data_IF_678528977655
#
_entry.id   IF_678528977655
#
_cell.length_a   1.000
_cell.length_b   1.000
_cell.length_c   1.000
_cell.angle_alpha   90.00
_cell.angle_beta   90.00
_cell.angle_gamma   90.00
#
_symmetry.space_group_name_H-M   'P 1'
#
loop_
_entity.id
_entity.type
_entity.pdbx_description
1 polymer ?
#
# COMPACT_ATOMS: atom_id res chain seq x y z
N UNK A 1 3.18 -8.91 -10.81
CA UNK A 1 3.42 -9.18 -12.20
C UNK A 1 3.08 -10.11 -12.80
N UNK A 2 2.30 -11.12 -13.16
CA UNK A 2 1.99 -11.51 -14.55
C UNK A 2 3.09 -11.28 -15.46
N UNK A 3 4.30 -12.07 -15.37
CA UNK A 3 5.41 -12.19 -16.62
C UNK A 3 4.45 -12.34 -17.91
N UNK A 4 4.50 -11.74 -18.61
CA UNK A 4 4.09 -11.50 -20.34
C UNK A 4 4.45 -13.12 -20.95
N UNK A 5 3.03 -13.82 -21.38
CA UNK A 5 3.81 -15.14 -21.94
C UNK A 5 4.40 -15.27 -22.86
N UNK A 6 5.66 -15.66 -23.52
CA UNK A 6 6.88 -15.43 -24.05
C UNK A 6 6.14 -15.87 -25.31
N UNK A 7 5.23 -17.42 -25.36
CA UNK A 7 4.82 -17.62 -26.59
C UNK A 7 3.60 -16.25 -27.05
N UNK A 8 3.04 -16.34 -26.75
CA UNK A 8 1.37 -14.74 -26.68
C UNK A 8 2.50 -13.74 -26.76
N UNK A 9 3.19 -13.50 -26.85
CA UNK A 9 4.28 -12.54 -26.64
C UNK A 9 4.53 -12.62 -28.14
N UNK A 10 4.68 -13.42 -28.49
CA UNK A 10 5.51 -13.97 -30.23
C UNK A 10 4.27 -14.10 -31.06
N UNK A 11 3.31 -13.85 -30.54
CA UNK A 11 1.98 -15.08 -31.32
C UNK A 11 1.68 -16.32 -31.87
N UNK A 12 2.78 -16.81 -31.21
CA UNK A 12 2.77 -18.56 -31.54
C UNK A 12 2.75 -19.88 -30.00
N UNK A 13 2.04 -20.74 -30.67
CA UNK A 13 1.71 -21.82 -30.01
C UNK A 13 2.79 -22.03 -28.83
N UNK A 14 2.69 -22.93 -27.99
CA UNK A 14 3.48 -23.74 -26.67
C UNK A 14 4.43 -24.88 -27.65
N UNK A 15 3.47 -25.20 -28.50
CA UNK A 15 4.36 -26.15 -29.09
C UNK A 15 4.86 -25.72 -30.47
N UNK A 16 4.90 -24.43 -30.73
CA UNK A 16 5.71 -24.31 -32.23
C UNK A 16 7.60 -24.56 -32.05
N UNK A 17 7.41 -24.63 -33.51
CA UNK A 17 9.02 -25.05 -33.66
C UNK A 17 9.99 -23.97 -33.25
N UNK A 18 11.57 -24.01 -33.28
CA UNK A 18 12.24 -23.29 -33.47
C UNK A 18 12.14 -21.96 -34.56
N UNK A 19 11.65 -22.38 -35.49
CA UNK A 19 11.69 -22.10 -37.25
C UNK A 19 10.71 -21.15 -36.92
N UNK A 20 9.67 -21.34 -36.93
CA UNK A 20 8.41 -20.67 -36.43
C UNK A 20 8.65 -19.24 -35.21
N UNK A 21 8.84 -19.57 -34.28
CA UNK A 21 9.38 -18.98 -33.58
C UNK A 21 10.62 -17.61 -33.71
N UNK A 22 11.38 -18.38 -34.81
CA UNK A 22 12.65 -17.05 -34.91
C UNK A 22 12.27 -16.15 -36.47
N UNK A 23 11.09 -16.68 -37.05
CA UNK A 23 10.37 -15.67 -38.28
C UNK A 23 9.31 -14.89 -37.13
N UNK A 24 8.86 -15.33 -36.42
CA UNK A 24 7.52 -14.58 -35.64
C UNK A 24 8.32 -13.48 -35.09
N UNK A 25 9.87 -13.23 -34.66
CA UNK A 25 10.05 -12.28 -33.46
C UNK A 25 10.85 -10.96 -35.15
N UNK A 26 11.56 -11.89 -35.85
CA UNK A 26 12.02 -10.77 -36.96
C UNK A 26 10.57 -10.32 -37.86
N UNK A 27 9.74 -10.79 -37.72
CA UNK A 27 8.29 -9.76 -37.99
C UNK A 27 8.14 -9.06 -37.25
N UNK A 28 8.44 -8.73 -35.95
CA UNK A 28 7.50 -8.40 -34.76
C UNK A 28 8.87 -7.29 -34.50
N UNK A 29 10.26 -7.56 -34.61
CA UNK A 29 11.44 -6.58 -34.22
C UNK A 29 11.42 -5.42 -35.36
N UNK A 30 10.88 -6.22 -36.46
CA UNK A 30 10.89 -4.76 -37.68
C UNK A 30 10.00 -3.45 -37.13
N UNK A 31 8.95 -4.03 -36.99
CA UNK A 31 7.60 -3.13 -36.35
C UNK A 31 7.75 -2.54 -35.13
N UNK A 32 8.03 -3.05 -33.71
CA UNK A 32 8.03 -2.69 -32.89
C UNK A 32 9.42 -2.28 -32.51
N UNK A 33 10.72 -1.79 -33.18
CA UNK A 33 11.78 -1.03 -32.87
C UNK A 33 11.94 0.41 -32.78
N UNK A 34 12.37 0.78 -32.20
CA UNK A 34 12.75 2.14 -31.43
C UNK A 34 12.79 2.79 -32.61
N UNK A 35 13.22 2.91 -33.50
CA UNK A 35 13.58 3.49 -34.30
C UNK A 35 13.00 3.87 -35.49
N UNK A 36 11.57 3.27 -35.84
CA UNK A 36 10.42 3.18 -36.71
C UNK A 36 9.12 4.07 -35.40
N UNK A 37 9.01 4.32 -34.23
CA UNK A 37 8.62 4.37 -33.57
C UNK A 37 7.85 3.63 -32.35
N UNK A 38 8.47 2.50 -32.31
CA UNK A 38 8.08 1.49 -31.03
C UNK A 38 8.93 1.99 -30.06
N UNK A 39 8.22 1.33 -28.59
CA UNK A 39 9.07 1.54 -27.15
C UNK A 39 10.11 0.60 -26.43
N UNK A 40 11.66 1.13 -26.14
CA UNK A 40 12.72 0.22 -26.03
C UNK A 40 12.35 -0.82 -24.74
N UNK A 41 11.04 -0.22 -23.75
CA UNK A 41 10.68 -1.55 -22.96
C UNK A 41 9.83 -2.48 -23.42
N UNK A 42 9.16 -2.37 -24.73
CA UNK A 42 8.15 -3.72 -25.14
C UNK A 42 9.55 -4.23 -26.29
N UNK A 43 10.45 -3.53 -26.76
CA UNK A 43 11.05 -4.13 -27.40
C UNK A 43 11.81 -5.02 -26.86
N UNK A 44 12.35 -5.09 -25.74
CA UNK A 44 13.36 -5.81 -24.59
C UNK A 44 12.31 -6.79 -24.32
N UNK A 45 11.00 -6.55 -24.04
CA UNK A 45 10.26 -7.77 -23.48
C UNK A 45 9.93 -8.78 -24.61
N UNK A 46 10.44 -8.05 -26.10
CA UNK A 46 10.11 -9.34 -27.36
C UNK A 46 11.39 -10.08 -27.61
N UNK A 47 12.86 -9.70 -27.13
CA UNK A 47 14.06 -9.67 -27.27
C UNK A 47 13.92 -10.68 -25.88
N UNK A 48 13.59 -11.07 -24.96
CA UNK A 48 13.69 -11.77 -23.46
C UNK A 48 12.97 -12.85 -23.67
N UNK A 49 11.49 -12.69 -24.24
CA UNK A 49 10.86 -13.67 -24.98
C UNK A 49 11.28 -14.84 -25.96
N UNK A 50 12.12 -14.33 -26.88
CA UNK A 50 12.87 -14.80 -27.83
C UNK A 50 13.97 -15.59 -27.46
N UNK A 51 14.90 -15.06 -26.73
CA UNK A 51 16.09 -15.70 -26.40
C UNK A 51 15.49 -16.73 -25.21
N UNK A 52 14.34 -16.62 -24.31
CA UNK A 52 14.14 -17.77 -23.51
C UNK A 52 13.36 -18.88 -24.33
N UNK A 53 12.43 -18.54 -25.26
CA UNK A 53 12.18 -19.80 -26.11
C UNK A 53 12.78 -20.45 -26.83
N UNK A 54 13.76 -19.72 -27.74
CA UNK A 54 15.40 -20.19 -28.66
C UNK A 54 15.70 -21.31 -27.90
N UNK A 55 16.35 -21.01 -26.84
CA UNK A 55 17.04 -22.35 -26.07
C UNK A 55 16.19 -23.33 -25.34
N UNK A 56 16.42 -24.73 -25.82
CA UNK A 56 15.85 -25.69 -25.31
C UNK A 56 15.77 -26.00 -23.95
N UNK A 57 17.26 -25.77 -23.28
CA UNK A 57 17.26 -25.89 -22.09
C UNK A 57 16.29 -24.45 -21.03
N UNK A 58 16.30 -23.37 -21.57
CA UNK A 58 15.65 -21.97 -20.82
C UNK A 58 14.37 -22.28 -20.97
N UNK A 59 13.74 -22.94 -22.71
CA UNK A 59 12.33 -22.78 -22.54
C UNK A 59 11.59 -23.77 -21.75
N UNK A 60 12.24 -24.96 -21.50
CA UNK A 60 11.98 -26.18 -20.81
C UNK A 60 11.89 -26.00 -19.04
N UNK A 61 12.77 -24.72 -18.86
CA UNK A 61 12.88 -24.28 -17.43
C UNK A 61 11.33 -23.33 -17.42
N UNK A 62 11.63 -22.29 -18.58
CA UNK A 62 10.12 -21.60 -18.23
C UNK A 62 9.08 -22.26 -18.59
N UNK A 63 9.12 -23.66 -19.13
CA UNK A 63 7.40 -24.16 -19.15
C UNK A 63 7.76 -25.40 -17.84
N UNK A 64 8.56 -25.65 -17.12
CA UNK A 64 8.43 -26.09 -15.82
C UNK A 64 8.06 -25.10 -14.59
N UNK A 65 8.77 -23.84 -14.81
CA UNK A 65 7.81 -22.68 -13.81
C UNK A 65 6.93 -22.18 -14.51
N UNK A 66 6.24 -22.44 -15.38
CA UNK A 66 4.75 -22.08 -16.13
C UNK A 66 4.38 -23.58 -15.33
N UNK A 67 4.53 -24.56 -14.98
CA UNK A 67 3.85 -25.39 -14.82
C UNK A 67 3.74 -26.04 -13.29
N UNK A 68 4.26 -25.24 -12.19
CA UNK A 68 5.15 -26.00 -11.39
C UNK A 68 4.84 -24.68 -10.05
N UNK A 69 3.75 -24.78 -9.14
CA UNK A 69 4.17 -23.67 -7.64
C UNK A 69 4.97 -24.39 -6.75
N UNK A 70 5.60 -23.73 -5.88
CA UNK A 70 6.58 -23.45 -5.42
C UNK A 70 6.47 -23.87 -3.80
N UNK A 71 7.19 -25.41 -3.06
CA UNK A 71 7.50 -25.23 -1.41
C UNK A 71 8.67 -26.08 -1.45
N UNK A 72 9.68 -26.07 -0.59
CA UNK A 72 10.62 -27.13 0.70
C UNK A 72 12.19 -27.10 0.50
N UNK A 73 12.90 -26.94 1.00
CA UNK A 73 13.86 -27.38 1.46
C UNK A 73 13.73 -27.06 2.72
N UNK A 74 14.48 -27.74 3.44
CA UNK A 74 15.21 -28.93 4.26
C UNK A 74 14.44 -29.87 5.41
N UNK A 75 14.91 -30.90 5.56
CA UNK A 75 15.78 -31.64 6.15
C UNK A 75 16.17 -33.24 5.78
N UNK A 76 16.82 -34.08 6.33
CA UNK A 76 17.23 -35.43 6.73
C UNK A 76 16.91 -35.90 8.03
N UNK A 77 17.42 -36.97 8.37
CA UNK A 77 16.99 -38.58 7.05
C UNK A 77 16.11 -39.38 7.25
N UNK A 78 16.11 -40.74 6.38
CA UNK A 78 15.39 -41.61 5.71
C UNK A 78 15.37 -42.40 7.40
N UNK A 79 13.92 -42.99 8.02
CA UNK A 79 13.70 -44.45 8.61
C UNK A 79 12.47 -45.39 7.79
N UNK A 80 12.56 -46.61 7.90
CA UNK A 80 11.90 -47.56 6.71
C UNK A 80 10.68 -47.69 6.45
N UNK A 81 10.37 -48.43 5.32
CA UNK A 81 8.85 -48.22 4.25
C UNK A 81 8.44 -49.02 5.52
N UNK A 82 7.15 -49.09 5.81
CA UNK A 82 5.84 -50.25 6.04
C UNK A 82 4.66 -49.57 4.84
N UNK A 83 4.59 -51.38 4.26
CA UNK A 83 3.37 -51.36 3.21
C UNK A 83 2.26 -51.19 3.99
N UNK A 84 1.39 -50.09 3.40
CA UNK A 84 -0.23 -50.58 3.09
C UNK A 84 -0.79 -49.65 3.33
N UNK A 85 -1.27 -48.22 2.85
CA UNK A 85 -1.96 -47.18 2.91
C UNK A 85 -2.38 -46.41 1.83
N UNK A 86 -3.72 -46.75 1.69
CA UNK A 86 -4.16 -45.84 0.10
C UNK A 86 -3.58 -44.79 0.23
N UNK A 87 -2.94 -44.14 -0.53
CA UNK A 87 -2.79 -43.00 -0.80
C UNK A 87 -4.18 -42.06 -0.99
N UNK A 88 -4.43 -40.67 -0.26
CA UNK A 88 -5.85 -39.88 -0.42
C UNK A 88 -4.87 -39.52 -1.30
N UNK A 89 -5.80 -38.81 -2.71
CA UNK A 89 -5.64 -37.98 -3.49
C UNK A 89 -6.08 -36.63 -2.80
N UNK A 90 -4.85 -35.55 -2.41
CA UNK A 90 -5.14 -34.62 -2.29
C UNK A 90 -6.10 -33.70 -2.94
N UNK A 91 -7.33 -33.23 -2.54
CA UNK A 91 -8.24 -32.24 -2.74
C UNK A 91 -7.65 -30.89 -3.09
N UNK A 92 -7.88 -30.76 -4.39
CA UNK A 92 -7.51 -29.45 -5.16
C UNK A 92 -7.93 -28.26 -4.93
N UNK A 93 -7.46 -27.48 -4.58
CA UNK A 93 -8.29 -25.93 -3.84
C UNK A 93 -8.41 -25.29 -5.44
N UNK A 94 -9.95 -24.91 -5.52
CA UNK A 94 -10.91 -24.55 -6.58
C UNK A 94 -11.31 -25.24 -7.53
N UNK A 95 -12.10 -26.35 -7.29
CA UNK A 95 -12.33 -26.62 -8.13
C UNK A 95 -13.81 -26.33 -9.10
N UNK A 96 -14.06 -24.87 -8.82
CA UNK A 96 -15.12 -24.24 -9.30
C UNK A 96 -14.04 -23.11 -10.24
N UNK A 97 -13.75 -22.75 -11.32
CA UNK A 97 -13.40 -21.92 -11.42
C UNK A 97 -14.07 -20.49 -12.21
N UNK A 98 -14.93 -20.50 -12.45
CA UNK A 98 -16.31 -19.38 -12.31
C UNK A 98 -16.73 -19.10 -11.11
N UNK A 99 -16.54 -19.97 -9.78
CA UNK A 99 -17.21 -19.66 -8.45
C UNK A 99 -16.90 -17.78 -7.84
N UNK A 100 -17.12 -17.01 -7.86
CA UNK A 100 -17.46 -15.75 -7.36
C UNK A 100 -17.93 -15.26 -6.30
N UNK A 101 -17.40 -14.82 -5.51
CA UNK A 101 -17.77 -14.88 -3.62
C UNK A 101 -18.33 -13.54 -4.05
N UNK A 102 -19.94 -14.00 -3.17
CA UNK A 102 -20.72 -12.91 -2.91
C UNK A 102 -20.16 -11.87 -2.18
N UNK A 103 -20.58 -10.46 -2.42
CA UNK A 103 -20.24 -9.11 -2.17
C UNK A 103 -20.58 -9.31 -0.90
N UNK A 104 -19.84 -8.48 0.46
CA UNK A 104 -19.68 -8.75 1.86
C UNK A 104 -21.21 -8.05 1.86
N UNK A 105 -22.43 -8.57 2.50
CA UNK A 105 -23.27 -7.54 3.13
C UNK A 105 -22.86 -6.86 4.16
N UNK A 106 -22.54 -6.17 4.64
CA UNK A 106 -22.18 -5.19 5.82
C UNK A 106 -23.52 -4.93 6.62
N UNK A 107 -23.97 -5.18 7.60
CA UNK A 107 -25.44 -4.38 8.15
C UNK A 107 -24.89 -3.07 8.83
N UNK A 108 -25.25 -1.83 8.32
CA UNK A 108 -25.20 -0.35 9.28
C UNK A 108 -25.48 -0.42 10.69
N UNK A 109 -26.85 -1.03 10.51
CA UNK A 109 -27.02 -1.10 12.25
C UNK A 109 -26.17 -1.35 13.06
N UNK A 110 -25.40 -2.36 12.47
CA UNK A 110 -24.51 -2.92 13.68
C UNK A 110 -22.90 -2.28 14.04
N UNK A 111 -22.94 -1.04 13.28
CA UNK A 111 -21.52 -0.49 13.28
C UNK A 111 -21.93 0.95 14.24
N UNK A 112 -21.34 0.76 15.53
CA UNK A 112 -21.80 2.08 16.37
C UNK A 112 -21.11 2.99 16.06
N UNK A 113 -20.27 2.95 14.79
CA UNK A 113 -19.72 4.44 14.70
C UNK A 113 -20.40 4.94 13.30
N UNK A 114 -21.00 4.55 12.98
CA UNK A 114 -22.06 4.66 11.48
C UNK A 114 -22.69 5.87 11.20
N UNK A 115 -23.03 6.03 12.28
CA UNK A 115 -24.07 7.05 12.98
C UNK A 115 -23.38 8.71 13.58
N UNK A 116 -22.26 8.42 14.18
CA UNK A 116 -21.42 9.38 14.33
C UNK A 116 -20.50 10.12 13.36
N UNK A 117 -20.35 9.34 12.51
CA UNK A 117 -19.69 10.49 11.17
C UNK A 117 -20.27 11.60 10.82
N UNK A 118 -20.11 12.51 10.61
CA UNK A 118 -20.50 13.71 10.03
C UNK A 118 -19.99 13.98 9.02
N UNK A 119 -20.27 13.26 7.55
CA UNK A 119 -20.20 13.54 6.58
C UNK A 119 -19.60 14.98 6.02
N UNK A 120 -20.58 15.76 6.21
CA UNK A 120 -19.82 17.66 5.78
C UNK A 120 -19.11 18.21 7.12
N UNK A 121 -17.99 16.95 7.99
CA UNK A 121 -16.96 17.47 9.04
C UNK A 121 -15.74 17.95 8.04
N UNK A 122 -15.39 19.44 8.53
CA UNK A 122 -14.17 20.08 7.89
C UNK A 122 -12.51 19.02 8.14
N UNK A 123 -12.51 18.19 6.55
CA UNK A 123 -11.48 17.95 6.99
C UNK A 123 -10.26 18.75 7.82
N UNK A 124 -9.21 18.59 8.94
CA UNK A 124 -8.53 19.20 9.79
C UNK A 124 -6.74 18.53 9.07
N UNK A 125 -6.04 19.39 8.15
CA UNK A 125 -4.91 19.14 7.45
C UNK A 125 -3.79 19.59 8.76
N UNK A 126 -3.29 18.28 9.51
CA UNK A 126 -1.88 18.52 9.84
C UNK A 126 -0.70 18.86 9.11
N UNK A 127 0.29 19.96 9.33
CA UNK A 127 1.53 19.57 9.43
C UNK A 127 2.38 18.98 10.36
N UNK A 128 3.34 17.90 10.02
CA UNK A 128 4.23 17.83 11.23
C UNK A 128 4.93 18.34 11.32
N UNK A 129 4.66 19.24 12.93
CA UNK A 129 5.65 20.56 13.67
C UNK A 129 6.31 21.49 12.82
N UNK A 130 5.42 22.05 12.45
CA UNK A 130 5.84 23.40 11.93
C UNK A 130 5.94 24.29 12.89
N UNK A 131 6.64 25.52 13.21
CA UNK A 131 6.80 26.42 14.34
C UNK A 131 5.59 26.77 14.06
N UNK A 132 5.36 26.89 15.88
CA UNK A 132 4.25 27.31 15.90
C UNK A 132 3.74 29.09 15.45
N UNK A 133 2.22 29.41 15.39
CA UNK A 133 1.94 30.63 14.78
C UNK A 133 2.08 31.61 16.01
N UNK A 134 2.31 31.79 17.01
CA UNK A 134 3.01 32.85 17.77
C UNK A 134 3.67 33.31 18.31
N UNK A 135 5.12 32.49 17.79
CA UNK A 135 6.58 33.18 17.90
C UNK A 135 6.76 33.92 16.92
N UNK A 136 6.13 33.72 15.65
CA UNK A 136 6.79 34.57 14.27
C UNK A 136 6.29 36.06 14.25
N UNK A 137 5.06 35.92 14.03
CA UNK A 137 4.34 37.41 14.46
C UNK A 137 5.04 37.91 15.78
N UNK A 138 5.30 37.63 16.81
CA UNK A 138 5.79 38.72 17.64
C UNK A 138 7.06 38.68 17.55
N UNK A 139 8.05 37.94 17.36
CA UNK A 139 9.40 38.45 16.96
C UNK A 139 9.06 39.84 15.73
N UNK A 140 8.05 39.59 15.07
CA UNK A 140 8.36 41.04 14.05
C UNK A 140 7.60 42.17 14.48
N UNK A 141 6.76 41.83 15.73
CA UNK A 141 5.98 43.26 16.30
C UNK A 141 7.37 43.48 17.61
N UNK A 142 7.90 42.44 18.28
CA UNK A 142 9.20 43.28 19.12
C UNK A 142 10.16 43.43 17.94
N UNK A 143 10.59 43.01 17.04
CA UNK A 143 11.40 43.85 15.91
C UNK A 143 11.15 44.91 15.24
N UNK A 144 9.70 45.24 15.32
CA UNK A 144 9.14 46.69 14.91
C UNK A 144 9.40 47.81 16.14
N UNK A 145 9.10 47.27 17.42
CA UNK A 145 9.16 47.95 18.44
C UNK A 145 10.59 48.49 19.04
N UNK A 146 11.39 47.19 18.68
CA UNK A 146 12.93 48.00 18.49
C UNK A 146 13.86 48.41 17.57
N UNK A 147 13.10 48.95 16.49
CA UNK A 147 12.92 49.30 15.55
C UNK A 147 13.08 51.07 15.82
N UNK A 148 11.59 51.08 16.82
CA UNK A 148 11.10 52.66 17.01
C UNK A 148 12.06 52.90 17.97
N UNK A 149 12.17 51.77 18.89
CA UNK A 149 12.83 52.41 20.30
C UNK A 149 14.40 53.16 19.80
N UNK A 150 15.13 52.55 18.95
CA UNK A 150 16.49 53.23 18.79
C UNK A 150 16.49 54.50 17.86
N UNK A 151 15.04 55.36 17.21
CA UNK A 151 14.86 56.39 17.00
C UNK A 151 14.77 57.03 17.51
N UNK A 152 13.97 56.53 18.74
CA UNK A 152 13.27 57.81 19.72
C UNK A 152 14.74 58.41 20.97
N UNK A 153 15.71 57.69 20.92
CA UNK A 153 16.96 57.59 21.86
C UNK A 153 17.92 58.46 20.97
N UNK A 154 18.90 58.85 21.57
CA UNK A 154 20.18 59.71 21.37
C UNK A 154 21.05 58.53 21.41
N UNK A 155 21.57 57.91 20.60
CA UNK A 155 22.70 56.73 20.62
C UNK A 155 23.84 57.95 20.09
N UNK A 156 24.92 57.48 20.79
CA UNK A 156 26.45 57.64 20.21
C UNK A 156 26.51 56.62 18.99
N UNK A 157 27.92 57.09 18.13
CA UNK A 157 28.12 56.61 16.65
C UNK A 157 28.13 55.25 16.86
N UNK A 158 28.84 54.43 18.08
CA UNK A 158 29.37 53.26 18.12
C UNK A 158 28.63 52.43 18.17
N UNK A 159 27.27 53.15 19.37
CA UNK A 159 26.32 52.36 19.44
C UNK A 159 24.90 52.15 18.60
N UNK A 160 24.80 53.38 18.45
CA UNK A 160 24.14 53.18 16.73
C UNK A 160 24.24 52.27 15.51
N UNK A 161 25.57 52.10 15.27
CA UNK A 161 26.26 50.98 14.68
C UNK A 161 25.96 49.90 14.79
N UNK A 162 26.53 49.13 16.37
CA UNK A 162 25.86 47.85 16.66
C UNK A 162 24.13 47.82 16.65
N UNK A 163 23.67 48.50 16.90
CA UNK A 163 22.08 48.43 16.98
C UNK A 163 21.53 48.35 15.65
N UNK A 164 22.40 48.98 14.97
CA UNK A 164 21.74 49.00 13.17
C UNK A 164 21.58 47.27 13.08
N UNK A 165 23.21 46.83 13.01
CA UNK A 165 23.52 45.66 13.01
C UNK A 165 22.73 44.58 13.87
N UNK A 166 22.76 44.87 15.03
CA UNK A 166 21.75 44.21 15.40
C UNK A 166 20.16 43.97 14.41
N UNK A 167 19.60 44.76 14.48
CA UNK A 167 18.67 45.21 13.78
C UNK A 167 18.27 44.06 12.17
N UNK A 168 19.50 44.47 11.45
CA UNK A 168 19.75 44.14 9.91
C UNK A 168 19.80 42.23 10.34
N UNK A 169 20.66 42.23 11.24
CA UNK A 169 20.52 40.05 11.36
C UNK A 169 19.45 39.91 11.99
N UNK A 170 18.23 40.61 12.51
CA UNK A 170 17.24 40.32 13.25
C UNK A 170 16.48 40.34 12.14
N UNK A 171 16.40 41.36 11.09
CA UNK A 171 15.54 41.42 10.16
C UNK A 171 15.41 40.38 9.16
N UNK A 172 16.89 39.73 8.93
CA UNK A 172 17.07 38.76 7.79
C UNK A 172 16.54 37.60 8.38
N UNK A 173 17.03 37.02 10.07
CA UNK A 173 16.45 35.81 10.68
C UNK A 173 14.64 36.43 10.11
N UNK A 174 14.18 37.41 10.85
CA UNK A 174 12.34 37.50 10.62
C UNK A 174 12.32 36.82 9.10
N UNK A 175 12.51 37.40 8.58
CA UNK A 175 12.82 37.24 6.65
C UNK A 175 12.34 36.10 6.07
N UNK A 176 13.63 35.01 6.61
CA UNK A 176 13.65 33.81 6.60
C UNK A 176 12.39 33.16 6.81
N UNK A 177 11.96 32.91 8.52
CA UNK A 177 11.01 32.84 8.70
C UNK A 177 9.92 32.63 8.51
N UNK A 178 8.92 34.36 7.81
CA UNK A 178 8.23 34.31 7.00
C UNK A 178 8.57 33.83 5.73
N UNK A 179 9.50 33.69 4.98
CA UNK A 179 8.98 33.24 3.74
C UNK A 179 9.51 31.33 3.63
N UNK A 180 9.93 30.67 5.20
CA UNK A 180 9.13 29.75 5.54
C UNK A 180 7.74 29.43 6.02
N UNK A 181 7.21 30.36 6.44
CA UNK A 181 5.69 30.07 6.86
C UNK A 181 5.20 30.45 5.57
N UNK A 182 5.23 31.38 4.70
CA UNK A 182 4.49 31.81 3.53
C UNK A 182 4.36 29.94 2.69
N UNK A 183 5.78 29.96 2.35
CA UNK A 183 6.24 28.23 1.69
C UNK A 183 5.30 27.36 2.17
N UNK A 184 5.46 26.89 3.48
CA UNK A 184 4.55 25.98 4.57
C UNK A 184 2.82 26.14 3.88
N UNK A 185 2.51 27.14 4.33
CA UNK A 185 1.10 28.01 3.98
C UNK A 185 0.46 27.76 2.45
N UNK A 186 1.47 28.03 1.72
CA UNK A 186 1.26 27.47 0.27
C UNK A 186 1.10 26.25 0.10
N UNK A 187 2.32 25.57 0.44
CA UNK A 187 2.35 23.99 0.35
C UNK A 187 1.24 22.85 1.06
N UNK A 188 0.31 23.86 1.75
CA UNK A 188 -0.52 23.04 2.40
C UNK A 188 -1.60 23.74 1.72
N UNK A 189 -2.07 24.93 1.12
CA UNK A 189 -3.08 25.33 0.23
C UNK A 189 -2.75 24.71 -1.45
N UNK A 190 -1.88 23.94 -1.79
CA UNK A 190 -1.51 23.37 -2.69
C UNK A 190 -2.14 22.10 -2.84
N UNK A 191 -1.20 21.15 -1.33
CA UNK A 191 -1.97 19.89 -1.08
C UNK A 191 -3.40 19.60 -0.66
N UNK A 192 -4.09 20.86 -0.69
CA UNK A 192 -5.58 20.73 0.30
C UNK A 192 -6.21 20.72 -1.10
N UNK A 193 -5.93 21.58 -2.63
CA UNK A 193 -6.59 21.72 -3.69
C UNK A 193 -6.34 20.53 -4.85
N UNK A 194 -5.37 19.78 -4.43
CA UNK A 194 -4.68 18.57 -5.37
C UNK A 194 -5.79 17.68 -4.45
N UNK A 195 -5.38 17.71 -3.47
CA UNK A 195 -5.99 16.00 -2.54
C UNK A 195 -7.08 15.92 -2.03
N UNK A 196 -7.95 17.52 -1.87
CA UNK A 196 -8.70 17.48 -0.73
C UNK A 196 -10.07 16.62 -0.68
N UNK A 197 -10.69 16.20 -1.56
CA UNK A 197 -11.97 15.68 -2.71
C UNK A 197 -11.49 13.96 -3.03
N UNK A 198 -9.85 13.50 -3.14
CA UNK A 198 -9.33 12.55 -3.66
C UNK A 198 -9.47 11.72 -2.30
N UNK A 199 -10.10 10.55 -2.90
CA UNK A 199 -9.82 9.54 -0.88
C UNK A 199 -9.53 8.18 -1.67
N UNK A 200 -9.09 8.31 -2.83
CA UNK A 200 -8.57 6.62 -3.39
C UNK A 200 -7.63 7.21 -4.16
N UNK A 201 -6.70 6.45 -3.95
CA UNK A 201 -4.99 5.88 -4.62
C UNK A 201 -5.03 5.51 -5.09
N UNK A 202 -3.94 5.03 -6.38
CA UNK A 202 -4.07 3.65 -7.13
C UNK A 202 -5.00 2.82 -7.49
N UNK A 203 -4.80 1.85 -8.13
CA UNK A 203 -5.70 0.95 -8.62
C UNK A 203 -5.21 -0.56 -8.46
N UNK A 204 -6.65 -0.80 -7.98
CA UNK A 204 -6.47 -2.26 -7.47
C UNK A 204 -5.97 -3.37 -8.80
N UNK A 205 -5.24 -4.61 -8.49
CA UNK A 205 -5.04 -5.28 -9.47
C UNK A 205 -6.35 -5.90 -10.01
N UNK A 206 -6.86 -5.51 -10.84
CA UNK A 206 -7.94 -6.00 -11.59
C UNK A 206 -7.95 -7.43 -12.53
N UNK A 207 -6.89 -7.71 -12.35
CA UNK A 207 -6.08 -8.65 -13.99
C UNK A 207 -6.22 -10.26 -12.69
N UNK A 208 -5.82 -10.12 -11.66
CA UNK A 208 -5.23 -11.27 -11.07
C UNK A 208 -6.19 -11.62 -9.93
N UNK A 209 -6.79 -11.00 -8.97
CA UNK A 209 -7.22 -11.60 -7.85
C UNK A 209 -8.61 -10.56 -7.51
N UNK A 210 -9.71 -11.38 -7.79
CA UNK A 210 -11.22 -11.13 -7.40
C UNK A 210 -11.16 -10.55 -5.33
N UNK A 211 -10.50 -11.13 -5.03
CA UNK A 211 -10.76 -10.48 -3.36
C UNK A 211 -10.08 -9.35 -3.02
N UNK A 212 -9.21 -8.80 -4.09
CA UNK A 212 -8.40 -7.47 -3.85
C UNK A 212 -10.13 -6.41 -4.13
N UNK A 213 -10.62 -6.19 -5.57
CA UNK A 213 -11.69 -6.02 -5.95
C UNK A 213 -12.87 -5.58 -4.70
N UNK A 214 -12.98 -6.83 -4.25
CA UNK A 214 -14.11 -6.74 -3.39
C UNK A 214 -13.68 -6.14 -2.07
N UNK A 215 -12.45 -5.99 -1.90
CA UNK A 215 -11.80 -4.98 -0.87
C UNK A 215 -11.59 -3.78 -1.06
N UNK A 216 -10.83 -3.49 -2.00
CA UNK A 216 -11.25 -2.45 -2.84
C UNK A 216 -13.09 -1.52 -3.06
N UNK A 217 -14.18 -2.05 -3.08
CA UNK A 217 -15.34 -1.82 -3.35
C UNK A 217 -15.81 -1.70 -1.70
N UNK A 218 -15.35 -2.69 -0.84
CA UNK A 218 -15.83 -2.53 0.42
C UNK A 218 -15.41 -1.47 1.03
N UNK A 219 -13.98 -0.56 1.09
CA UNK A 219 -13.22 -0.15 1.63
C UNK A 219 -14.05 1.37 0.90
N UNK A 220 -14.09 1.85 -0.41
CA UNK A 220 -14.57 2.89 -0.93
C UNK A 220 -16.64 2.82 -0.64
N UNK A 221 -16.97 1.69 -0.05
CA UNK A 221 -18.43 1.83 0.26
C UNK A 221 -18.87 2.26 1.51
N UNK A 222 -17.83 1.60 2.70
CA UNK A 222 -18.02 1.84 4.17
C UNK A 222 -17.04 2.93 4.69
N UNK A 223 -15.46 2.74 4.38
CA UNK A 223 -14.46 3.35 5.58
C UNK A 223 -14.46 5.23 5.25
N UNK A 224 -14.45 4.87 3.47
CA UNK A 224 -14.82 6.96 2.78
C UNK A 224 -15.55 7.15 3.54
N UNK A 225 -16.50 6.93 4.26
CA UNK A 225 -17.77 7.96 5.31
C UNK A 225 -16.85 8.57 6.38
N UNK A 226 -16.00 8.15 6.90
CA UNK A 226 -14.70 8.67 7.37
C UNK A 226 -14.12 9.70 6.97
N UNK A 227 -14.65 11.57 7.08
CA UNK A 227 -13.64 12.44 6.15
C UNK A 227 -12.16 12.68 5.69
N UNK A 228 -11.76 11.53 6.72
CA UNK A 228 -10.31 11.99 6.71
C UNK A 228 -9.56 10.34 6.39
N UNK A 229 -10.52 9.70 5.88
CA UNK A 229 -9.60 7.99 5.42
C UNK A 229 -9.51 8.69 4.15
N UNK A 230 -7.85 8.17 3.39
CA UNK A 230 -7.39 8.02 2.33
C UNK A 230 -7.34 6.45 2.35
N UNK A 231 -7.50 6.05 1.32
CA UNK A 231 -7.33 4.85 0.70
C UNK A 231 -6.30 4.52 -0.88
N UNK A 232 -5.38 3.55 -0.13
CA UNK A 232 -4.36 3.64 -1.32
C UNK A 232 -4.34 2.13 -1.78
N UNK A 233 -4.26 1.77 -3.22
CA UNK A 233 -4.27 0.58 -3.69
C UNK A 233 -2.86 0.01 -4.27
N UNK A 234 -1.95 -1.07 -4.20
CA UNK A 234 -1.02 -1.44 -4.92
C UNK A 234 -0.30 -0.93 -4.30
N UNK A 235 0.79 -0.85 -2.76
CA UNK A 235 1.91 -0.74 -2.50
C UNK A 235 3.30 -1.33 -2.08
N UNK A 236 4.33 -0.83 -2.36
CA UNK A 236 5.37 -1.61 -2.58
C UNK A 236 5.79 -0.93 -0.94
N UNK A 237 6.77 -1.66 -0.34
CA UNK A 237 7.68 -1.32 0.20
C UNK A 237 9.13 -0.61 -0.02
N UNK A 238 9.91 0.11 0.71
CA UNK A 238 10.99 0.98 0.52
C UNK A 238 11.79 0.19 -0.63
N UNK A 239 12.69 -0.89 -0.29
CA UNK A 239 13.39 -1.63 -1.11
C UNK A 239 12.67 -2.72 -2.10
N UNK A 240 11.52 -2.80 -2.61
CA UNK A 240 10.58 -3.27 -3.54
C UNK A 240 10.33 -2.72 -4.64
N UNK A 241 9.88 -3.65 -5.48
CA UNK A 241 9.95 -3.16 -7.45
C UNK A 241 8.75 -3.56 -7.05
N UNK A 242 8.12 -4.65 -6.47
CA UNK A 242 6.91 -5.08 -6.93
C UNK A 242 5.82 -4.72 -5.59
N UNK A 243 4.21 -4.71 -6.09
CA UNK A 243 3.58 -4.63 -4.99
C UNK A 243 3.36 -5.87 -4.34
N UNK A 244 3.49 -4.94 -2.95
CA UNK A 244 3.68 -5.93 -1.62
C UNK A 244 2.43 -6.30 -0.49
N UNK A 245 1.63 -4.70 -0.55
CA UNK A 245 0.55 -4.53 -0.51
C UNK A 245 -0.41 -4.35 -0.98
N UNK A 246 -1.58 -5.15 -0.85
CA UNK A 246 -2.87 -4.94 -2.03
C UNK A 246 -3.46 -3.56 -1.77
N UNK A 247 -3.49 -3.41 -0.35
CA UNK A 247 -4.42 -2.02 0.32
C UNK A 247 -4.19 -1.64 1.37
N UNK A 248 -4.10 -0.20 1.35
CA UNK A 248 -3.12 0.23 2.80
C UNK A 248 -4.72 1.57 2.93
N UNK A 249 -5.35 1.55 4.18
CA UNK A 249 -6.26 2.86 4.44
C UNK A 249 -5.54 3.51 5.62
N UNK A 250 -5.43 4.93 5.33
CA UNK A 250 -4.64 5.85 6.15
C UNK A 250 -5.88 6.83 7.02
N UNK A 251 -6.00 6.84 8.05
CA UNK A 251 -6.40 8.20 8.91
C UNK A 251 -6.07 8.46 10.13
N UNK A 252 -6.01 9.78 10.27
CA UNK A 252 -4.97 10.22 10.85
C UNK A 252 -3.54 9.98 11.24
N UNK A 253 -2.98 9.37 12.33
CA UNK A 253 -2.16 8.82 12.77
C UNK A 253 -2.03 7.36 13.07
N UNK A 254 -3.28 6.70 11.82
CA UNK A 254 -3.59 5.24 12.41
C UNK A 254 -3.66 4.41 10.56
N UNK A 255 -2.61 3.91 10.19
CA UNK A 255 -2.36 3.30 8.74
C UNK A 255 -2.59 1.64 9.34
N UNK A 256 -3.83 0.80 8.30
CA UNK A 256 -3.79 -0.44 7.83
C UNK A 256 -3.78 -0.73 6.85
N UNK A 257 -2.41 -1.61 6.95
CA UNK A 257 -1.82 -2.83 5.35
C UNK A 257 -3.04 -3.37 5.86
N UNK A 258 -3.56 -3.84 4.53
CA UNK A 258 -4.81 -5.05 4.26
C UNK A 258 -4.13 -5.96 2.77
N UNK A 259 -4.12 -7.20 3.21
CA UNK A 259 -3.95 -8.18 2.19
C UNK A 259 -5.52 -9.12 1.96
N UNK A 260 -5.29 -9.14 0.72
CA UNK A 260 -6.80 -9.72 0.47
C UNK A 260 -6.79 -10.99 0.02
N UNK A 261 -7.16 -12.17 0.59
CA UNK A 261 -7.02 -13.68 -0.01
C UNK A 261 -8.43 -14.77 -0.27
N UNK A 262 -8.24 -15.19 -1.14
CA UNK A 262 -9.49 -15.99 -1.70
C UNK A 262 -9.23 -17.70 -1.23
N UNK A 263 -9.55 -18.13 0.38
CA UNK A 263 -9.26 -19.45 0.72
C UNK A 263 -10.40 -20.02 1.15
N UNK A 264 -10.06 -21.38 1.06
CA UNK A 264 -11.66 -22.09 1.49
C UNK A 264 -12.38 -21.60 2.95
N UNK A 265 -13.43 -21.65 2.88
CA UNK A 265 -14.83 -21.76 3.81
C UNK A 265 -13.84 -22.58 4.77
N UNK A 266 -13.82 -21.88 6.19
CA UNK A 266 -13.36 -22.39 7.41
C UNK A 266 -13.28 -21.81 8.12
N UNK A 267 -12.62 -21.62 9.63
CA UNK A 267 -12.36 -21.17 10.73
C UNK A 267 -10.48 -20.66 10.87
N UNK A 268 -10.61 -19.36 10.11
CA UNK A 268 -9.12 -19.21 10.77
C UNK A 268 -8.73 -17.99 11.93
N UNK A 269 -7.67 -19.03 12.22
CA UNK A 269 -6.79 -17.60 13.91
C UNK A 269 -5.80 -17.70 13.02
N UNK A 270 -5.11 -16.83 14.33
CA UNK A 270 -3.47 -16.37 14.13
C UNK A 270 -2.88 -16.98 15.49
N UNK A 271 -1.69 -17.33 15.62
CA UNK A 271 -1.09 -18.03 16.62
C UNK A 271 -0.30 -16.50 17.34
N UNK A 272 0.37 -16.99 18.42
CA UNK A 272 1.12 -15.65 19.25
C UNK A 272 2.74 -15.38 18.23
N UNK A 273 2.58 -15.87 17.23
CA UNK A 273 4.00 -16.20 16.42
C UNK A 273 3.62 -15.60 14.36
N UNK A 274 2.16 -14.88 14.93
CA UNK A 274 1.04 -14.45 13.33
C UNK A 274 1.35 -15.79 12.28
N UNK A 275 1.10 -17.17 12.59
CA UNK A 275 1.42 -17.94 12.01
C UNK A 275 -0.01 -18.48 11.34
N UNK A 276 -0.78 -18.35 10.20
CA UNK A 276 -2.66 -18.80 10.18
C UNK A 276 -2.70 -20.16 10.43
N UNK A 277 -3.90 -20.41 10.87
CA UNK A 277 -4.59 -22.00 11.34
C UNK A 277 -6.25 -22.25 10.25
N UNK A 278 -6.40 -22.96 9.93
CA UNK A 278 -7.72 -23.46 9.38
C UNK A 278 -8.11 -24.51 10.21
N UNK A 279 -9.25 -24.37 10.94
CA UNK A 279 -10.20 -25.13 11.37
C UNK A 279 -8.96 -26.11 12.72
N UNK A 280 -8.21 -25.47 13.62
CA UNK A 280 -7.48 -26.04 14.49
C UNK A 280 -6.06 -26.70 13.76
N UNK A 281 -5.89 -26.62 12.54
CA UNK A 281 -4.58 -27.15 11.63
C UNK A 281 -3.85 -25.90 11.12
N UNK A 282 -2.60 -26.12 10.64
CA UNK A 282 -1.37 -24.88 10.32
C UNK A 282 -1.80 -25.02 8.96
N UNK A 283 -2.49 -23.50 8.66
CA UNK A 283 -2.41 -23.57 7.40
C UNK A 283 -1.34 -23.21 6.70
N UNK A 284 -1.37 -23.83 5.42
CA UNK A 284 -0.10 -23.86 4.56
C UNK A 284 -0.68 -23.65 3.36
N UNK A 285 -1.51 -22.83 3.28
CA UNK A 285 -2.66 -22.44 1.65
C UNK A 285 -1.97 -20.65 0.82
N UNK A 286 -1.00 -20.48 1.61
CA UNK A 286 -0.73 -19.30 1.17
C UNK A 286 0.41 -18.66 2.87
N UNK A 287 1.20 -17.83 2.21
CA UNK A 287 2.20 -17.03 3.38
C UNK A 287 1.80 -15.86 3.02
N UNK A 288 1.37 -15.03 4.44
CA UNK A 288 1.49 -13.74 3.99
C UNK A 288 2.50 -12.71 4.50
N UNK A 289 2.64 -11.91 3.93
CA UNK A 289 3.78 -11.07 4.23
C UNK A 289 3.56 -9.48 4.86
N UNK A 290 2.17 -9.69 5.78
CA UNK A 290 1.92 -8.40 5.90
C UNK A 290 2.45 -8.09 7.65
N UNK A 291 3.40 -9.11 8.10
CA UNK A 291 3.95 -8.95 9.41
C UNK A 291 5.26 -7.97 9.05
N UNK A 292 5.80 -8.49 8.04
CA UNK A 292 7.06 -7.98 7.21
C UNK A 292 6.31 -6.58 7.09
N UNK A 293 5.58 -5.76 6.41
CA UNK A 293 5.27 -5.10 5.87
C UNK A 293 4.58 -4.31 7.19
N UNK A 294 4.22 -4.45 8.08
CA UNK A 294 3.66 -3.48 9.38
C UNK A 294 4.91 -3.05 9.82
N UNK A 295 5.85 -3.75 10.06
CA UNK A 295 7.03 -3.55 10.44
C UNK A 295 8.44 -2.45 9.45
N UNK A 296 7.80 -2.87 8.25
CA UNK A 296 8.49 -1.97 7.60
C UNK A 296 7.90 -0.64 7.18
N UNK A 297 6.52 -0.28 7.43
CA UNK A 297 5.70 1.04 7.64
C UNK A 297 5.95 1.61 9.07
N UNK A 298 6.01 0.76 10.03
CA UNK A 298 5.98 1.67 11.98
C UNK A 298 7.74 1.94 11.42
N UNK A 299 8.76 1.12 10.81
CA UNK A 299 9.96 2.09 10.51
C UNK A 299 10.44 3.39 10.04
N UNK A 300 8.87 3.07 8.76
CA UNK A 300 9.19 4.21 8.20
C UNK A 300 8.36 5.85 8.90
N UNK A 301 7.28 5.30 9.50
CA UNK A 301 6.32 5.99 10.22
C UNK A 301 6.05 5.64 11.95
N UNK A 302 7.40 6.52 12.39
CA UNK A 302 7.74 5.78 13.73
C UNK A 302 6.44 6.48 14.84
N UNK A 303 5.43 7.33 14.33
CA UNK A 303 5.00 8.61 15.42
C UNK A 303 3.26 7.76 14.67
N UNK A 304 3.33 6.60 13.96
CA UNK A 304 1.62 6.24 13.57
C UNK A 304 1.68 4.84 13.82
N UNK A 305 0.45 4.42 14.43
CA UNK A 305 -0.07 3.11 14.92
C UNK A 305 -0.12 2.59 13.62
N UNK A 306 0.66 1.49 13.23
CA UNK A 306 0.49 0.40 11.79
C UNK A 306 -0.38 -0.75 12.30
N UNK A 307 -1.25 -1.52 11.65
CA UNK A 307 -1.96 -2.49 11.48
C UNK A 307 -1.76 -3.14 10.52
N UNK A 308 -2.05 -4.61 10.37
CA UNK A 308 -2.08 -5.59 9.12
C UNK A 308 -3.59 -6.16 9.39
N UNK A 309 -4.20 -5.95 8.42
CA UNK A 309 -5.90 -7.30 8.35
C UNK A 309 -5.46 -8.34 7.03
N UNK A 310 -5.74 -9.05 7.56
CA UNK A 310 -5.76 -10.05 5.95
C UNK A 310 -7.55 -10.68 6.31
N UNK A 311 -7.66 -10.27 4.88
CA UNK A 311 -9.25 -10.18 4.73
C UNK A 311 -9.53 -11.44 3.97
N UNK A 312 -10.27 -12.80 4.44
CA UNK A 312 -10.35 -14.15 3.88
C UNK A 312 -11.94 -13.87 2.97
N UNK A 313 -12.15 -14.29 2.13
CA UNK A 313 -12.84 -14.39 1.02
C UNK A 313 -12.71 -15.71 0.75
N UNK A 314 -14.25 -16.53 0.59
CA UNK A 314 -14.33 -17.72 0.82
C UNK A 314 -14.01 -17.82 -1.02
N UNK A 315 -13.37 -19.00 -1.02
CA UNK A 315 -13.17 -18.93 -2.73
C UNK A 315 -14.28 -19.89 -3.15
N UNK A 316 -14.92 -21.08 -2.31
CA UNK A 316 -16.02 -21.33 -3.07
C UNK A 316 -17.55 -21.31 -1.84
N UNK A 317 -18.70 -21.54 -2.37
CA UNK A 317 -19.68 -21.51 -1.18
C UNK A 317 -19.24 -21.91 0.14
N UNK A 318 -19.62 -20.92 0.97
CA UNK A 318 -19.41 -21.45 2.47
C UNK A 318 -19.21 -19.99 3.28
N UNK A 319 -18.92 -20.41 4.55
CA UNK A 319 -18.74 -19.71 5.49
C UNK A 319 -17.10 -19.33 6.00
N UNK A 320 -16.84 -18.37 5.62
CA UNK A 320 -15.13 -17.88 6.50
C UNK A 320 -15.52 -17.65 8.12
N UNK A 321 -15.65 -17.93 9.13
CA UNK A 321 -14.93 -17.50 10.24
C UNK A 321 -13.72 -16.98 11.03
N UNK A 322 -13.72 -16.05 11.81
CA UNK A 322 -12.57 -15.41 12.85
C UNK A 322 -12.55 -15.48 14.12
N UNK A 323 -11.94 -15.39 14.86
CA UNK A 323 -11.91 -14.79 16.33
C UNK A 323 -11.53 -13.91 16.32
N UNK A 324 -11.85 -12.58 16.94
CA UNK A 324 -11.50 -11.23 17.86
C UNK A 324 -9.90 -11.36 18.59
N UNK A 325 -9.15 -10.86 17.84
CA UNK A 325 -7.78 -10.93 18.43
C UNK A 325 -7.16 -9.65 18.35
N UNK A 326 -7.62 -9.06 19.50
CA UNK A 326 -7.27 -7.30 19.25
C UNK A 326 -5.97 -7.27 19.92
N UNK A 327 -5.23 -7.87 20.49
CA UNK A 327 -3.55 -7.44 20.84
C UNK A 327 -2.88 -8.18 19.87
N UNK A 328 -3.27 -8.68 18.69
CA UNK A 328 -2.26 -8.78 17.42
C UNK A 328 -2.15 -7.91 16.37
N UNK A 329 -0.67 -7.98 16.35
CA UNK A 329 -0.75 -6.68 15.01
C UNK A 329 -1.52 -7.06 13.47
N UNK A 330 -1.62 -8.23 13.44
CA UNK A 330 -2.02 -9.17 12.13
C UNK A 330 -2.91 -9.84 12.03
N UNK A 331 -4.13 -9.73 12.13
CA UNK A 331 -5.57 -10.50 12.24
C UNK A 331 -6.02 -10.83 10.95
N UNK A 332 -6.26 -12.22 10.81
CA UNK A 332 -7.28 -12.99 9.88
C UNK A 332 -8.51 -12.04 10.11
N UNK A 333 -9.61 -11.37 9.33
CA UNK A 333 -10.86 -11.07 9.32
C UNK A 333 -11.51 -11.42 8.15
N UNK A 334 -12.82 -11.73 8.62
CA UNK A 334 -13.94 -11.52 7.50
C UNK A 334 -13.98 -9.84 7.60
N UNK A 335 -14.81 -9.81 6.22
CA UNK A 335 -15.13 -8.57 5.37
C UNK A 335 -15.97 -7.61 6.64
N UNK A 336 -16.43 -8.17 7.23
CA UNK A 336 -18.03 -7.81 8.21
C UNK A 336 -17.25 -6.98 9.49
N UNK A 337 -16.41 -8.30 9.80
CA UNK A 337 -15.28 -7.75 11.14
C UNK A 337 -14.29 -6.47 10.79
N UNK A 338 -13.85 -6.61 9.51
CA UNK A 338 -12.82 -5.71 8.91
C UNK A 338 -13.71 -4.08 9.43
N UNK A 339 -14.91 -3.93 8.47
CA UNK A 339 -15.64 -2.97 8.32
C UNK A 339 -15.87 -2.20 9.80
N UNK A 340 -16.40 -3.52 10.88
CA UNK A 340 -16.66 -2.90 12.11
C UNK A 340 -15.37 -2.39 12.82
N UNK A 341 -14.51 -3.52 13.05
CA UNK A 341 -13.46 -3.38 14.09
C UNK A 341 -11.93 -2.15 13.66
N UNK A 342 -11.86 -2.41 12.33
CA UNK A 342 -10.73 -1.43 11.49
C UNK A 342 -12.27 0.02 11.70
N UNK A 343 -13.26 0.02 11.66
CA UNK A 343 -13.88 1.39 10.95
C UNK A 343 -14.17 1.62 12.20
N UNK A 344 -14.23 0.78 13.58
CA UNK A 344 -14.26 1.70 14.86
C UNK A 344 -12.78 2.16 15.54
N UNK A 345 -11.70 1.68 14.94
CA UNK A 345 -10.20 1.82 15.24
C UNK A 345 -9.82 3.49 14.84
N UNK A 346 -10.26 3.00 13.30
CA UNK A 346 -10.21 4.53 11.95
C UNK A 346 -11.06 6.02 12.82
N UNK A 347 -12.55 5.18 13.12
CA UNK A 347 -12.95 6.72 13.58
C UNK A 347 -12.70 7.59 15.04
N UNK A 348 -11.63 6.74 15.38
CA UNK A 348 -11.02 7.71 16.68
C UNK A 348 -10.49 9.20 16.69
N UNK A 349 -10.28 9.22 15.01
CA UNK A 349 -9.48 10.46 14.38
C UNK A 349 -10.52 10.47 12.67
N UNK A 350 -11.31 11.06 12.48
CA UNK A 350 -11.98 10.49 11.75
C UNK A 350 -12.05 12.03 10.75
N UNK A 351 -11.51 12.99 10.87
CA UNK A 351 -11.48 14.29 10.32
C UNK A 351 -9.84 14.28 10.02
N UNK A 352 -9.09 13.81 10.13
CA UNK A 352 -7.73 14.17 10.07
C UNK A 352 -6.74 13.61 9.06
N UNK A 353 -6.14 14.51 8.16
CA UNK A 353 -5.01 13.84 7.21
C UNK A 353 -3.73 14.53 7.72
N UNK A 354 -3.03 13.61 8.17
CA UNK A 354 -1.34 14.43 8.26
C UNK A 354 -0.80 14.02 6.78
N UNK A 355 -0.24 15.47 6.67
CA UNK A 355 0.03 15.54 4.97
C UNK A 355 1.15 14.45 5.05
N UNK A 356 2.39 14.77 5.80
CA UNK A 356 3.88 13.84 5.68
C UNK A 356 3.20 12.42 5.41
N UNK A 357 2.93 12.17 6.32
CA UNK A 357 2.55 10.91 6.67
C UNK A 357 1.47 10.25 4.87
N UNK A 358 0.66 11.19 4.93
CA UNK A 358 0.22 10.87 3.42
C UNK A 358 1.43 10.18 2.32
N UNK A 359 2.02 11.49 1.91
CA UNK A 359 2.51 11.84 1.17
C UNK A 359 3.98 10.85 1.13
N UNK A 360 4.09 10.40 2.11
CA UNK A 360 5.03 8.83 2.58
C UNK A 360 4.56 8.15 1.91
N UNK A 361 3.54 7.49 2.24
CA UNK A 361 2.72 6.28 2.13
C UNK A 361 2.20 6.12 0.43
N UNK A 362 1.76 7.58 -0.12
CA UNK A 362 1.71 8.01 -1.26
C UNK A 362 2.82 7.42 -2.38
N UNK A 363 4.28 7.89 -1.86
CA UNK A 363 5.44 7.83 -2.45
C UNK A 363 5.77 6.55 -2.64
N UNK A 364 5.29 5.01 -1.69
CA UNK A 364 4.60 3.89 -1.83
C UNK A 364 4.17 3.25 -3.02
N UNK A 365 3.21 4.27 -3.86
CA UNK A 365 2.16 3.67 -5.04
C UNK A 365 2.76 2.94 -5.99
N UNK A 366 2.60 2.03 -6.60
CA UNK A 366 3.41 1.57 -7.56
C UNK A 366 2.72 2.17 -9.00
N UNK A 367 3.64 2.50 -9.68
CA UNK A 367 2.62 3.25 -10.63
C UNK A 367 2.16 2.66 -12.12
#
# INVERSE_FOLDING_TARGET
MRGVDYYELLGVGSDATPVEIKSAYRTLARTMHPDVGGSDGAFRLLQEAYETLTDPVRRASYDRARRRPVEAETAPPRRPRRPGGTRRPGRDFGEDPDYVPRMPRVRLDDLDWWDGVDPQARVQYLPVLGPDRMPTFALVGAWSLLLLAGVAVELNAVLMATWLGLLISSGVVIVVLLRRHIGAHRDHRMFTAEFGNQRIFGLPDIQHERAQLLTAELCAKYLIRLPGVRVFHGLTWPDSVFEDVHHAVLCGRRLVLVESKSWLPGHYTTDEKGSLWRNGHPFRGGVTRLNEGVANFEALLPEVEVRGAVLIYPSRAGEITTVEQPDEQVVPMTPAQFVKDIGHWLAQDPVTVDRDVFTTVLDQLVD
#
